data_IF_375738909174
#
_entry.id   IF_375738909174
#
_cell.length_a   1.000
_cell.length_b   1.000
_cell.length_c   1.000
_cell.angle_alpha   90.00
_cell.angle_beta   90.00
_cell.angle_gamma   90.00
#
_symmetry.space_group_name_H-M   'P 1'
#
loop_
_entity.id
_entity.type
_entity.pdbx_description
1 polymer ?
#
# COMPACT_ATOMS: atom_id res chain seq x y z
N UNK A 1 -18.80 9.77 -24.70
CA UNK A 1 -18.19 10.44 -24.00
C UNK A 1 -16.54 9.92 -23.76
N UNK A 2 -14.88 10.20 -24.04
CA UNK A 2 -14.32 9.40 -23.74
C UNK A 2 -13.89 9.26 -22.60
N UNK A 3 -14.36 8.35 -22.07
CA UNK A 3 -14.60 7.92 -20.49
C UNK A 3 -12.98 7.87 -20.30
N UNK A 4 -12.84 8.88 -18.75
CA UNK A 4 -11.72 8.27 -18.35
C UNK A 4 -12.00 6.49 -17.19
N UNK A 5 -10.84 6.03 -18.28
CA UNK A 5 -10.58 4.76 -18.15
C UNK A 5 -10.29 4.63 -16.51
N UNK A 6 -10.58 3.39 -15.67
CA UNK A 6 -10.07 3.57 -14.24
C UNK A 6 -7.70 3.62 -14.46
N UNK A 7 -7.73 3.37 -15.52
CA UNK A 7 -6.41 3.11 -15.98
C UNK A 7 -5.93 4.17 -16.51
N UNK A 8 -6.24 5.03 -17.71
CA UNK A 8 -6.55 6.03 -18.50
C UNK A 8 -5.98 7.78 -17.43
N UNK A 9 -5.01 7.54 -17.27
CA UNK A 9 -3.94 9.01 -16.70
C UNK A 9 -3.59 9.84 -17.26
N UNK A 10 -3.54 9.62 -18.98
CA UNK A 10 -2.51 10.42 -19.75
C UNK A 10 -3.83 11.86 -19.86
N UNK A 11 -4.33 12.38 -19.13
CA UNK A 11 -4.82 13.33 -18.74
C UNK A 11 -3.59 14.05 -18.59
N UNK A 12 -3.87 15.61 -19.05
CA UNK A 12 -2.36 16.32 -19.03
C UNK A 12 -2.37 16.49 -17.52
N UNK A 13 -3.44 16.80 -16.52
CA UNK A 13 -3.80 17.30 -15.05
C UNK A 13 -3.02 16.06 -14.60
N UNK A 14 -2.98 15.42 -14.68
CA UNK A 14 -2.11 14.02 -13.86
C UNK A 14 -0.68 13.98 -13.91
N UNK A 15 0.01 14.64 -15.21
CA UNK A 15 1.15 14.80 -15.82
C UNK A 15 1.81 15.88 -15.44
N UNK A 16 0.73 17.37 -15.42
CA UNK A 16 1.39 19.06 -15.53
C UNK A 16 2.36 19.11 -14.13
N UNK A 17 2.16 18.11 -13.06
CA UNK A 17 2.93 18.82 -11.85
C UNK A 17 3.91 18.36 -11.60
N UNK A 18 4.93 19.66 -11.02
CA UNK A 18 6.03 19.25 -11.29
C UNK A 18 6.69 18.41 -9.91
N UNK A 19 7.40 17.33 -10.43
CA UNK A 19 8.01 15.71 -10.09
C UNK A 19 9.29 16.09 -8.83
N UNK A 20 9.00 17.37 -8.19
CA UNK A 20 10.57 17.61 -7.15
C UNK A 20 10.18 17.75 -5.90
N UNK A 21 9.01 18.35 -5.81
CA UNK A 21 8.72 19.47 -4.47
C UNK A 21 7.08 18.83 -4.68
N UNK A 22 7.02 18.87 -2.26
CA UNK A 22 5.39 18.79 -2.11
C UNK A 22 4.54 20.34 -2.88
N UNK A 23 3.69 20.34 -3.96
CA UNK A 23 2.97 21.40 -4.32
C UNK A 23 1.51 21.36 -3.82
N UNK A 24 1.03 22.44 -4.37
CA UNK A 24 -0.14 22.95 -3.57
C UNK A 24 -1.36 22.82 -4.89
N UNK A 25 -2.18 22.62 -5.21
CA UNK A 25 -3.74 22.64 -6.31
C UNK A 25 -4.48 22.66 -5.64
N UNK A 26 -5.19 23.80 -6.12
CA UNK A 26 -6.80 23.65 -5.82
C UNK A 26 -7.20 23.94 -4.48
N UNK A 27 -6.11 24.59 -3.53
CA UNK A 27 -5.99 24.33 -2.30
C UNK A 27 -5.58 23.58 -1.86
N UNK A 28 -5.20 21.89 -2.24
CA UNK A 28 -4.62 20.31 -1.51
C UNK A 28 -3.30 20.73 -1.72
N UNK A 29 -2.44 19.91 -0.68
CA UNK A 29 -1.53 19.64 -0.58
C UNK A 29 -1.09 18.68 -1.42
N UNK A 30 -0.10 18.13 -2.26
CA UNK A 30 0.48 16.91 -2.80
C UNK A 30 1.95 16.28 -3.21
N UNK A 31 2.00 15.54 -2.83
CA UNK A 31 3.51 14.61 -2.82
C UNK A 31 4.41 15.11 -3.78
N UNK A 32 5.50 14.91 -3.90
CA UNK A 32 6.44 14.60 -5.26
C UNK A 32 6.44 13.72 -5.82
N UNK A 33 6.54 13.61 -7.03
CA UNK A 33 6.53 11.87 -7.86
C UNK A 33 7.88 11.76 -7.09
N UNK A 34 8.08 10.59 -6.24
CA UNK A 34 8.83 9.52 -6.08
C UNK A 34 9.12 8.28 -6.75
N UNK A 35 8.58 8.22 -8.11
CA UNK A 35 8.68 7.05 -8.59
C UNK A 35 8.11 7.31 -10.26
N UNK A 36 9.94 7.87 -10.32
CA UNK A 36 9.55 8.13 -12.08
C UNK A 36 8.28 8.56 -12.52
N UNK A 37 9.04 9.01 -14.13
CA UNK A 37 8.02 9.72 -14.70
C UNK A 37 6.54 8.91 -15.48
N UNK A 38 5.72 8.26 -14.41
CA UNK A 38 4.77 7.57 -14.78
C UNK A 38 4.09 7.63 -13.49
N UNK A 39 4.93 7.05 -12.19
CA UNK A 39 3.81 6.96 -11.03
C UNK A 39 3.71 8.05 -9.72
N UNK A 40 2.66 8.45 -10.05
CA UNK A 40 2.30 9.68 -9.29
C UNK A 40 1.24 9.54 -8.71
N UNK A 41 1.53 10.10 -7.20
CA UNK A 41 0.65 9.56 -5.97
C UNK A 41 -0.80 11.04 -6.57
N UNK A 42 -2.06 10.40 -6.65
CA UNK A 42 -2.78 11.23 -7.16
C UNK A 42 -4.12 11.90 -6.09
N UNK A 43 -3.77 11.35 -5.03
CA UNK A 43 -4.28 11.88 -3.43
C UNK A 43 -3.72 12.95 -2.84
N UNK A 44 -4.31 14.15 -2.69
CA UNK A 44 -3.42 15.15 -1.38
C UNK A 44 -2.78 14.26 0.10
N UNK A 45 -1.77 15.12 0.06
CA UNK A 45 -1.35 14.61 1.43
C UNK A 45 -0.96 15.60 2.50
N UNK A 46 -2.42 16.46 2.46
CA UNK A 46 -2.75 17.23 3.45
C UNK A 46 -3.80 17.15 4.96
N UNK A 47 -4.12 17.82 5.92
CA UNK A 47 -4.70 17.12 6.85
C UNK A 47 -6.27 16.77 6.60
N UNK A 48 -6.59 17.84 5.46
CA UNK A 48 -8.49 16.78 5.20
C UNK A 48 -8.23 15.23 4.52
N UNK A 49 -7.50 15.28 3.98
CA UNK A 49 -6.92 13.90 3.45
C UNK A 49 -6.81 12.46 4.30
N UNK A 50 -5.53 13.24 5.37
CA UNK A 50 -5.36 12.37 6.47
C UNK A 50 -6.77 12.07 7.51
N UNK A 51 -7.93 13.18 7.38
CA UNK A 51 -8.86 13.10 8.17
C UNK A 51 -9.66 11.69 7.46
N UNK A 52 -9.93 12.07 5.65
CA UNK A 52 -10.58 11.33 5.26
C UNK A 52 -9.89 9.76 5.70
N UNK A 53 -9.08 9.86 5.53
CA UNK A 53 -8.26 7.99 6.02
C UNK A 53 -8.55 7.90 7.07
N UNK A 54 -8.59 8.15 7.81
CA UNK A 54 -8.59 8.13 9.43
C UNK A 54 -10.65 7.37 9.75
N UNK A 55 -11.50 8.85 9.03
CA UNK A 55 -12.93 8.13 8.75
C UNK A 55 -12.39 6.43 8.43
N UNK A 56 -12.58 6.27 6.69
CA UNK A 56 -12.66 4.97 6.41
C UNK A 56 -11.66 4.24 7.17
N UNK A 57 -10.37 4.17 8.20
CA UNK A 57 -10.11 3.27 9.12
C UNK A 57 -10.72 3.01 9.68
N UNK A 58 -11.49 3.92 10.72
CA UNK A 58 -12.64 3.68 11.62
C UNK A 58 -13.58 3.02 10.99
N UNK A 59 -14.70 3.45 9.67
CA UNK A 59 -15.43 2.72 9.20
C UNK A 59 -14.86 0.83 8.95
N UNK A 60 -14.11 0.64 8.26
CA UNK A 60 -13.16 -0.62 8.18
C UNK A 60 -13.03 -1.09 9.45
N UNK A 61 -12.35 -0.62 11.05
CA UNK A 61 -13.09 -1.22 11.99
C UNK A 61 -14.25 -1.44 12.36
N UNK A 62 -15.20 -0.70 12.62
CA UNK A 62 -16.73 -0.93 13.11
C UNK A 62 -17.31 -1.83 12.55
N UNK A 63 -16.88 -2.22 11.45
CA UNK A 63 -17.16 -3.19 10.55
C UNK A 63 -16.55 -4.62 10.92
N UNK A 64 -15.85 -4.63 11.73
CA UNK A 64 -14.76 -5.67 12.23
C UNK A 64 -13.81 -6.38 10.97
N UNK A 65 -13.33 -5.40 9.89
CA UNK A 65 -12.69 -5.81 9.01
C UNK A 65 -11.22 -4.82 8.58
N UNK A 66 -10.53 -5.17 10.32
CA UNK A 66 -9.26 -4.23 10.23
C UNK A 66 -8.90 -5.41 9.17
N UNK A 67 -8.34 -6.91 9.73
CA UNK A 67 -7.66 -8.35 9.37
C UNK A 67 -9.09 -8.75 8.82
N UNK A 68 -9.48 -8.84 7.19
CA UNK A 68 -10.06 -9.84 6.81
C UNK A 68 -10.55 -11.30 6.70
N UNK A 69 -9.34 -12.20 7.66
CA UNK A 69 -9.09 -13.33 7.71
C UNK A 69 -8.82 -13.26 9.20
N UNK A 70 -9.06 -15.15 9.93
CA UNK A 70 -9.41 -15.27 10.99
C UNK A 70 -7.61 -15.11 11.38
N UNK A 71 -7.30 -14.10 12.50
CA UNK A 71 -5.95 -13.68 13.02
C UNK A 71 -5.33 -15.30 13.44
N UNK A 72 -6.23 -16.38 13.86
CA UNK A 72 -5.08 -17.72 14.06
C UNK A 72 -4.80 -18.44 12.87
N UNK A 73 -5.41 -18.16 11.97
CA UNK A 73 -4.52 -18.42 10.14
C UNK A 73 -3.65 -18.60 9.94
N UNK A 74 -3.26 -16.95 10.55
CA UNK A 74 -2.12 -16.19 9.62
C UNK A 74 -0.59 -16.62 10.09
N UNK A 75 0.40 -17.49 9.43
CA UNK A 75 1.25 -18.30 9.70
C UNK A 75 2.42 -17.07 9.96
N UNK A 76 3.08 -17.43 10.91
CA UNK A 76 5.13 -16.85 11.01
C UNK A 76 5.40 -16.25 9.59
N UNK A 77 5.63 -15.37 9.68
CA UNK A 77 6.47 -14.59 8.34
C UNK A 77 6.28 -13.18 8.11
N UNK A 78 6.21 -12.23 7.01
CA UNK A 78 6.46 -10.71 6.95
C UNK A 78 4.80 -10.45 6.19
N UNK A 79 4.20 -9.43 7.53
CA UNK A 79 3.30 -8.83 6.86
C UNK A 79 3.31 -7.74 6.04
N UNK A 80 2.76 -7.56 4.60
CA UNK A 80 2.98 -6.75 3.93
C UNK A 80 1.73 -5.44 4.07
N UNK A 81 1.48 -4.11 3.75
CA UNK A 81 0.44 -3.46 3.32
C UNK A 81 0.68 -2.64 2.48
N UNK A 82 -0.19 -3.04 1.33
CA UNK A 82 0.21 -1.95 -0.42
C UNK A 82 -0.36 -1.36 -0.59
N UNK A 83 0.27 0.10 -0.30
CA UNK A 83 -0.77 1.57 -0.15
C UNK A 83 -1.14 2.04 1.38
N UNK A 84 0.04 2.11 2.20
CA UNK A 84 0.18 1.95 3.15
C UNK A 84 -0.29 3.62 4.20
N UNK A 85 0.02 4.56 2.79
CA UNK A 85 -0.37 6.20 3.66
C UNK A 85 0.22 6.58 4.62
N UNK A 86 -0.50 6.79 5.53
CA UNK A 86 -0.23 7.49 6.96
C UNK A 86 -0.01 6.06 8.14
N UNK A 87 0.31 4.65 7.42
CA UNK A 87 0.20 3.83 8.36
C UNK A 87 -0.45 3.59 9.01
N UNK A 88 -2.04 3.84 9.45
CA UNK A 88 -3.35 3.49 10.25
C UNK A 88 -3.70 2.26 10.10
N UNK A 89 -3.41 1.20 9.08
CA UNK A 89 -3.53 -0.02 9.27
C UNK A 89 -2.08 -0.67 10.13
N UNK A 90 -1.26 -0.50 9.61
CA UNK A 90 0.03 -0.92 10.02
C UNK A 90 0.34 -0.59 11.61
N UNK A 91 -0.19 0.65 11.97
CA UNK A 91 -0.30 0.71 13.34
C UNK A 91 -1.03 -0.39 14.32
N UNK A 92 -2.29 -0.90 13.79
CA UNK A 92 -3.15 -1.60 14.72
C UNK A 92 -2.62 -2.91 14.54
N UNK A 93 -2.08 -3.09 13.27
CA UNK A 93 -1.56 -4.23 13.23
C UNK A 93 -0.36 -5.43 13.60
N UNK A 94 0.32 -3.86 13.96
CA UNK A 94 1.40 -3.87 14.55
C UNK A 94 1.36 -4.68 16.15
N UNK A 95 0.42 -3.99 16.86
CA UNK A 95 -0.04 -4.67 18.32
C UNK A 95 -0.34 -6.01 18.11
N UNK A 96 -1.34 -6.15 16.70
CA UNK A 96 -1.97 -7.67 16.78
C UNK A 96 -0.69 -8.73 16.32
N UNK A 97 0.16 -8.70 15.71
CA UNK A 97 1.54 -9.18 15.62
C UNK A 97 3.00 -8.70 16.05
N UNK A 98 2.40 -8.65 17.40
CA UNK A 98 3.71 -7.85 18.28
C UNK A 98 5.46 -8.83 17.63
N UNK A 99 4.95 -9.98 17.20
CA UNK A 99 6.27 -10.85 16.77
C UNK A 99 6.76 -11.07 15.52
N UNK A 100 6.16 -10.28 14.60
CA UNK A 100 6.23 -10.24 13.34
C UNK A 100 6.41 -8.83 12.48
N UNK A 101 7.21 -9.10 11.56
CA UNK A 101 7.50 -7.92 10.64
C UNK A 101 6.44 -7.25 10.28
N UNK A 102 6.27 -5.97 10.13
CA UNK A 102 5.45 -5.49 9.23
C UNK A 102 5.95 -4.77 7.99
N UNK A 103 5.74 -4.57 6.96
CA UNK A 103 6.30 -3.90 5.93
C UNK A 103 5.27 -2.89 4.92
N UNK A 104 5.58 -1.58 5.54
CA UNK A 104 3.84 -0.79 4.54
C UNK A 104 4.59 -0.12 3.92
N UNK A 105 4.27 -0.51 2.53
CA UNK A 105 4.61 -0.20 0.97
C UNK A 105 3.52 1.02 0.29
N UNK A 106 4.45 2.53 -0.12
CA UNK A 106 3.45 3.35 -0.58
C UNK A 106 4.51 4.09 -1.56
N UNK A 107 3.60 5.01 -2.39
CA UNK A 107 4.41 6.41 -2.99
C UNK A 107 4.89 7.40 -2.12
N UNK A 108 4.18 7.22 -1.11
CA UNK A 108 4.45 8.41 0.00
C UNK A 108 4.02 7.67 1.05
N UNK A 109 4.88 7.77 2.08
CA UNK A 109 4.56 7.31 3.62
C UNK A 109 4.87 8.19 4.47
N UNK A 110 3.95 8.52 4.73
CA UNK A 110 4.07 9.58 6.26
C UNK A 110 3.71 9.06 7.72
N UNK A 111 4.45 8.50 7.77
CA UNK A 111 4.80 7.55 9.41
C UNK A 111 5.12 8.47 10.48
N UNK A 112 5.45 9.60 10.64
CA UNK A 112 6.34 10.20 11.23
C UNK A 112 6.11 10.56 12.56
N UNK A 113 5.16 9.71 12.92
CA UNK A 113 4.03 10.03 13.97
C UNK A 113 3.94 8.82 15.03
N UNK A 114 4.46 7.74 13.95
CA UNK A 114 4.15 6.07 14.18
C UNK A 114 6.04 5.79 14.65
N UNK A 115 5.87 5.02 16.06
CA UNK A 115 7.06 4.35 16.20
C UNK A 115 6.82 3.33 16.60
N UNK A 116 7.15 2.32 15.89
CA UNK A 116 6.76 0.69 15.98
C UNK A 116 8.03 -0.01 15.68
N UNK A 117 8.10 -0.87 16.90
CA UNK A 117 9.63 -2.01 17.19
C UNK A 117 9.47 -2.70 15.68
N UNK A 118 8.66 -2.93 15.72
CA UNK A 118 8.11 -4.13 14.25
C UNK A 118 7.73 -4.00 12.81
N UNK A 119 7.64 -2.74 13.10
CA UNK A 119 7.45 -2.18 11.37
C UNK A 119 8.37 -1.22 10.54
N UNK A 120 8.12 -1.18 9.22
CA UNK A 120 9.31 -0.45 8.28
C UNK A 120 8.80 -0.03 7.29
N UNK A 121 8.83 0.79 6.60
CA UNK A 121 8.16 1.45 5.81
C UNK A 121 9.08 2.20 4.47
N UNK A 122 8.76 0.86 3.22
CA UNK A 122 9.48 1.45 2.10
C UNK A 122 8.64 2.38 0.88
N UNK A 123 9.44 3.47 0.57
CA UNK A 123 8.61 4.46 -0.76
C UNK A 123 9.02 3.52 -2.08
N UNK A 124 8.18 2.97 -2.37
CA UNK A 124 8.18 2.16 -3.53
C UNK A 124 6.81 2.15 -4.76
N UNK A 125 6.71 2.15 -5.60
CA UNK A 125 5.19 1.41 -6.33
C UNK A 125 5.24 -0.15 -5.89
N UNK A 126 4.22 -0.43 -5.37
CA UNK A 126 3.81 -1.57 -4.55
C UNK A 126 3.34 -2.29 -5.51
N UNK A 127 3.03 -2.00 -6.76
CA UNK A 127 2.88 -3.12 -8.08
C UNK A 127 3.66 -3.71 -8.18
N UNK A 128 5.08 -3.67 -8.16
CA UNK A 128 6.42 -4.04 -8.22
C UNK A 128 6.34 -5.36 -7.20
N UNK A 129 7.67 -6.64 -7.71
CA UNK A 129 7.84 -7.36 -6.40
C UNK A 129 8.38 -7.02 -5.37
N UNK A 130 8.02 -7.06 -3.66
CA UNK A 130 8.68 -6.51 -2.63
C UNK A 130 9.73 -7.28 -2.60
N UNK A 131 9.90 -8.74 -2.85
CA UNK A 131 11.45 -9.40 -3.40
C UNK A 131 11.72 -9.91 -1.77
N UNK A 132 10.70 -10.73 -1.04
CA UNK A 132 11.37 -11.41 -0.15
C UNK A 132 12.39 -12.57 -0.29
N UNK A 133 13.52 -12.08 -0.23
CA UNK A 133 14.55 -12.99 -0.67
C UNK A 133 14.86 -14.38 0.40
N UNK A 134 14.67 -14.55 1.55
CA UNK A 134 14.81 -15.23 2.68
C UNK A 134 13.78 -15.56 3.46
N UNK A 135 12.19 -15.16 3.30
CA UNK A 135 11.02 -15.24 4.50
C UNK A 135 9.76 -15.58 3.82
N UNK A 136 9.06 -15.95 4.25
CA UNK A 136 7.58 -16.45 3.82
C UNK A 136 6.60 -15.49 3.92
N UNK A 137 6.14 -14.69 2.99
CA UNK A 137 5.60 -13.38 3.18
C UNK A 137 3.54 -14.39 3.97
N UNK A 138 3.22 -13.95 5.20
CA UNK A 138 2.02 -14.02 6.15
C UNK A 138 0.98 -13.44 5.23
N UNK A 139 0.83 -12.67 5.09
CA UNK A 139 -0.48 -11.94 4.95
C UNK A 139 0.14 -10.87 3.87
N UNK A 140 -0.64 -10.40 2.63
CA UNK A 140 -0.77 -8.98 2.29
C UNK A 140 -2.16 -8.32 2.12
N UNK A 141 -2.10 -7.11 2.70
CA UNK A 141 -3.01 -6.08 2.85
C UNK A 141 -3.33 -4.87 1.86
N UNK A 142 -4.17 -5.12 1.02
CA UNK A 142 -4.38 -3.77 -0.39
C UNK A 142 -5.90 -3.73 0.09
N UNK A 143 -5.94 -2.09 0.57
CA UNK A 143 -7.27 -1.59 0.62
C UNK A 143 -7.44 -0.28 0.05
N UNK A 144 -8.21 0.48 0.34
CA UNK A 144 -8.56 1.65 -0.31
C UNK A 144 -7.71 2.76 -1.39
N UNK A 145 -6.69 1.92 -1.85
CA UNK A 145 -5.97 1.85 -3.17
C UNK A 145 -5.86 1.23 -4.67
N UNK A 146 -7.30 0.51 -4.39
CA UNK A 146 -7.48 -0.18 -5.74
C UNK A 146 -7.73 0.30 -6.87
N UNK A 147 -7.94 1.93 -6.56
CA UNK A 147 -8.31 3.00 -7.81
C UNK A 147 -6.97 3.53 -8.41
N UNK A 148 -5.81 3.48 -7.23
CA UNK A 148 -4.72 3.57 -8.30
C UNK A 148 -3.85 2.60 -9.29
N UNK A 149 -4.05 1.57 -9.07
CA UNK A 149 -3.58 0.17 -9.60
C UNK A 149 -3.47 0.52 -11.47
N UNK A 150 -2.41 0.41 -12.36
CA UNK A 150 -2.03 0.55 -13.17
C UNK A 150 -2.28 -0.62 -13.90
N UNK A 151 -1.30 -1.84 -13.20
CA UNK A 151 -1.34 -3.40 -13.55
C UNK A 151 -1.96 -4.35 -12.67
N UNK A 152 -3.10 -4.45 -12.53
CA UNK A 152 -3.54 -4.97 -11.31
C UNK A 152 -3.77 -6.80 -11.65
N UNK A 153 -3.36 -7.03 -12.68
CA UNK A 153 -2.96 -7.91 -13.75
C UNK A 153 -1.38 -8.45 -12.88
N UNK A 154 -0.49 -7.61 -13.18
CA UNK A 154 1.04 -7.76 -12.62
C UNK A 154 1.04 -8.12 -11.34
N UNK A 155 0.56 -7.27 -10.20
CA UNK A 155 -0.01 -7.27 -9.16
C UNK A 155 -0.44 -8.47 -8.53
N UNK A 156 -1.47 -8.96 -8.88
CA UNK A 156 -2.10 -10.33 -8.55
C UNK A 156 -0.52 -11.50 -8.65
N UNK A 157 -0.24 -11.46 -9.56
CA UNK A 157 1.11 -12.05 -10.13
C UNK A 157 2.11 -12.12 -9.33
N UNK A 158 2.36 -10.68 -8.64
CA UNK A 158 3.46 -10.68 -7.86
C UNK A 158 2.88 -11.02 -6.46
N UNK A 159 1.45 -10.42 -5.88
CA UNK A 159 0.86 -11.06 -4.58
C UNK A 159 1.07 -12.92 -4.59
N UNK A 160 0.56 -13.43 -5.65
CA UNK A 160 0.83 -14.97 -5.49
C UNK A 160 1.88 -15.62 -5.37
N UNK A 161 3.24 -15.29 -6.44
CA UNK A 161 4.79 -15.45 -5.98
C UNK A 161 5.37 -15.05 -4.27
N UNK A 162 4.62 -13.96 -3.97
CA UNK A 162 5.47 -13.91 -2.76
C UNK A 162 4.69 -14.48 -1.61
N UNK A 163 3.10 -14.55 -1.31
CA UNK A 163 2.96 -16.03 -0.73
C UNK A 163 2.84 -17.18 -0.88
N UNK A 164 3.30 -17.27 -2.10
CA UNK A 164 3.77 -18.95 -2.85
C UNK A 164 5.38 -18.91 -3.22
N UNK A 165 5.98 -19.28 -2.22
CA UNK A 165 7.23 -18.88 -2.78
C UNK A 165 7.84 -20.33 -3.12
N UNK A 166 8.50 -20.49 -4.61
CA UNK A 166 7.70 -21.28 -5.41
C UNK A 166 6.78 -21.73 -6.74
N UNK A 167 6.29 -21.21 -6.38
CA UNK A 167 5.14 -20.68 -7.35
C UNK A 167 5.34 -21.05 -9.02
N UNK A 168 6.51 -21.60 -9.08
CA UNK A 168 7.15 -21.70 -10.57
C UNK A 168 7.86 -23.30 -10.39
N UNK A 169 8.18 -23.56 -9.74
CA UNK A 169 8.69 -25.32 -9.12
C UNK A 169 8.20 -26.11 -8.32
N UNK A 170 8.39 -27.26 -8.45
CA UNK A 170 7.75 -28.61 -7.99
C UNK A 170 7.87 -28.38 -6.34
N UNK A 171 8.38 -27.15 -6.02
CA UNK A 171 8.07 -26.89 -4.48
C UNK A 171 7.35 -25.57 -3.72
N UNK A 172 5.88 -25.98 -4.49
CA UNK A 172 4.71 -24.67 -4.11
C UNK A 172 4.88 -24.74 -2.62
N UNK A 173 5.15 -24.31 -1.37
CA UNK A 173 4.58 -23.84 -0.44
C UNK A 173 3.30 -22.68 -0.16
N UNK A 174 2.16 -22.30 -0.24
CA UNK A 174 1.37 -20.87 -0.12
C UNK A 174 0.86 -21.27 1.64
N UNK A 175 0.65 -20.33 1.97
CA UNK A 175 -0.41 -19.65 2.72
C UNK A 175 -1.65 -20.26 3.08
#
# INVERSE_FOLDING_TARGET
MNGITRTDRSSPILQSYPATRLHTWGGRKFAPATYGEGYRYCLPVDEEELTRQELTHRAWAAVGKIIAVDVGLIPAGTILDLGTGWALWVSEVAMIFANQEIVGVDLYVDASEVILNNATFVVKNYEEKFGVEDGQVALINLRDAELSLRNPEQLARNIFIDLCPGAGSRTMKCV
#
